data_IF_514000509897
#
_entry.id   IF_514000509897
#
_cell.length_a   1.000
_cell.length_b   1.000
_cell.length_c   1.000
_cell.angle_alpha   90.00
_cell.angle_beta   90.00
_cell.angle_gamma   90.00
#
_symmetry.space_group_name_H-M   'P 1'
#
loop_
_entity.id
_entity.type
_entity.pdbx_description
1 polymer ?
#
# COMPACT_ATOMS: atom_id res chain seq x y z
N UNK A 1 -24.84 16.02 -4.83
CA UNK A 1 -24.27 14.68 -4.10
C UNK A 1 -22.83 15.55 -3.66
N UNK A 2 -22.62 15.62 -2.30
CA UNK A 2 -21.96 16.60 -1.69
C UNK A 2 -20.71 15.42 -1.63
N UNK A 3 -19.49 16.07 -2.61
CA UNK A 3 -18.10 15.60 -2.35
C UNK A 3 -17.71 15.71 -0.84
N UNK A 4 -17.62 14.85 0.40
CA UNK A 4 -17.18 14.83 1.41
C UNK A 4 -15.54 14.70 1.02
N UNK A 5 -15.08 15.83 0.90
CA UNK A 5 -13.30 16.51 1.00
C UNK A 5 -12.84 15.24 2.20
N UNK A 6 -12.63 14.16 2.26
CA UNK A 6 -11.70 13.29 2.72
C UNK A 6 -10.33 13.65 2.41
N UNK A 7 -9.49 13.77 3.59
CA UNK A 7 -8.35 14.61 3.51
C UNK A 7 -7.34 13.86 2.33
N UNK A 8 -6.41 14.07 1.14
CA UNK A 8 -5.73 13.13 0.63
C UNK A 8 -4.64 12.63 0.98
N UNK A 9 -3.82 11.23 0.48
CA UNK A 9 -3.03 10.93 1.18
C UNK A 9 -1.44 11.92 1.43
N UNK A 10 -1.08 11.96 2.96
CA UNK A 10 0.18 12.90 3.35
C UNK A 10 0.90 12.68 2.47
N UNK A 11 0.91 11.26 1.74
CA UNK A 11 1.97 11.56 0.36
C UNK A 11 2.29 12.83 -0.76
N UNK A 12 0.99 13.25 -0.90
CA UNK A 12 1.04 14.43 -1.41
C UNK A 12 1.72 15.83 -0.74
N UNK A 13 1.73 15.71 0.64
CA UNK A 13 2.15 17.13 0.99
C UNK A 13 3.52 16.30 1.16
N UNK A 14 3.83 15.26 1.90
CA UNK A 14 5.30 14.85 2.46
C UNK A 14 5.86 13.78 1.64
N UNK A 15 5.69 14.29 0.36
CA UNK A 15 6.70 12.91 -0.46
C UNK A 15 7.74 12.33 -0.14
N UNK A 16 9.04 13.56 0.19
CA UNK A 16 9.74 12.69 0.89
C UNK A 16 10.23 12.46 2.47
N UNK A 17 9.00 12.36 3.37
CA UNK A 17 8.93 11.84 4.83
C UNK A 17 9.86 10.24 4.71
N UNK A 18 10.54 9.97 5.65
CA UNK A 18 11.25 8.82 5.70
C UNK A 18 10.91 7.33 5.87
N UNK A 19 9.28 7.24 5.91
CA UNK A 19 8.61 6.04 5.74
C UNK A 19 8.19 5.96 4.51
N UNK A 20 8.15 7.10 3.40
CA UNK A 20 7.68 6.62 2.15
C UNK A 20 9.40 6.77 1.44
N UNK A 21 10.20 6.86 1.59
CA UNK A 21 11.63 7.05 0.84
C UNK A 21 11.96 5.61 1.14
N UNK A 22 11.69 5.02 2.74
CA UNK A 22 11.84 3.61 3.12
C UNK A 22 10.64 2.62 2.53
N UNK A 23 9.56 2.73 2.25
CA UNK A 23 8.73 2.05 1.85
C UNK A 23 9.29 1.93 0.25
N UNK A 24 9.16 2.89 -0.83
CA UNK A 24 9.04 2.75 -2.15
C UNK A 24 10.83 2.17 -2.64
N UNK A 25 11.60 1.92 -1.46
CA UNK A 25 12.83 0.74 -1.28
C UNK A 25 12.78 -0.62 -1.33
N UNK A 26 11.87 -0.39 0.01
CA UNK A 26 11.62 -1.65 0.75
C UNK A 26 10.27 -2.73 -0.28
N UNK A 27 9.74 -2.05 -1.37
CA UNK A 27 8.36 -2.17 -1.92
C UNK A 27 9.59 -2.54 -3.67
N UNK A 28 10.60 -2.22 -4.64
CA UNK A 28 11.87 -2.17 -5.01
C UNK A 28 11.96 -3.90 -4.90
N UNK A 29 12.98 -3.68 -3.62
CA UNK A 29 13.58 -4.91 -3.45
C UNK A 29 12.91 -6.14 -3.13
N UNK A 30 11.36 -5.91 -2.71
CA UNK A 30 10.86 -7.22 -2.44
C UNK A 30 10.22 -7.62 -3.73
N UNK A 31 9.32 -6.88 -4.65
CA UNK A 31 8.82 -6.65 -6.15
C UNK A 31 9.72 -6.39 -7.53
N UNK A 32 10.37 -6.03 -7.37
CA UNK A 32 10.77 -5.43 -8.80
C UNK A 32 11.16 -6.73 -9.87
N UNK A 33 11.47 -7.86 -8.94
CA UNK A 33 12.29 -9.40 -9.99
C UNK A 33 10.78 -9.70 -10.48
N UNK A 34 9.90 -9.26 -10.01
CA UNK A 34 8.38 -9.58 -10.82
C UNK A 34 7.78 -8.50 -12.02
N UNK A 35 8.41 -7.53 -11.98
CA UNK A 35 8.14 -6.73 -13.30
C UNK A 35 9.05 -7.02 -14.87
N UNK A 36 8.67 -7.63 -15.31
CA UNK A 36 9.69 -8.20 -16.08
C UNK A 36 9.00 -7.74 -17.87
N UNK A 37 9.82 -6.81 -18.48
CA UNK A 37 9.79 -5.93 -19.84
C UNK A 37 8.18 -5.87 -20.00
N UNK A 38 7.45 -4.67 -18.68
CA UNK A 38 5.99 -4.58 -19.19
C UNK A 38 5.82 -3.79 -19.99
N UNK A 39 5.00 -3.88 -21.16
CA UNK A 39 4.30 -2.33 -21.77
C UNK A 39 3.75 -1.81 -20.79
N UNK A 40 2.69 -2.02 -20.63
CA UNK A 40 1.77 -1.32 -19.68
C UNK A 40 1.94 -1.13 -18.31
N UNK A 41 1.75 -0.70 -17.91
CA UNK A 41 1.74 -0.51 -16.43
C UNK A 41 0.44 0.78 -15.76
N UNK A 42 -0.64 -0.19 -14.73
CA UNK A 42 -1.14 0.42 -14.11
C UNK A 42 -0.88 0.53 -12.26
N UNK A 43 -0.98 2.36 -11.88
CA UNK A 43 -0.03 2.46 -11.20
C UNK A 43 -2.06 3.15 -9.89
N UNK A 44 -2.95 2.12 -9.27
CA UNK A 44 -3.40 2.32 -8.40
C UNK A 44 -3.70 2.91 -7.35
N UNK A 45 -4.09 4.09 -6.73
CA UNK A 45 -3.99 5.04 -5.80
C UNK A 45 -2.97 5.46 -5.70
N UNK A 46 -2.33 5.96 -6.71
CA UNK A 46 -0.88 6.63 -7.02
C UNK A 46 -0.35 7.62 -6.33
N UNK A 47 -1.39 8.74 -6.13
CA UNK A 47 -1.24 9.40 -4.94
C UNK A 47 0.02 10.33 -4.91
N UNK A 48 0.60 10.72 -6.45
CA UNK A 48 1.64 11.48 -6.24
C UNK A 48 3.13 10.29 -6.92
N UNK A 49 3.23 9.11 -6.26
CA UNK A 49 3.89 7.90 -6.95
C UNK A 49 5.00 8.02 -6.40
N UNK A 50 5.69 8.36 -5.34
CA UNK A 50 6.62 8.17 -4.13
C UNK A 50 6.64 6.72 -3.91
N UNK A 51 5.48 5.84 -3.99
CA UNK A 51 5.95 4.19 -3.57
C UNK A 51 6.55 3.51 -5.15
N UNK A 52 6.12 4.16 -6.25
CA UNK A 52 6.09 3.79 -7.63
C UNK A 52 7.38 4.39 -8.84
N UNK A 53 8.01 5.13 -8.16
CA UNK A 53 9.36 6.03 -8.62
C UNK A 53 10.34 5.02 -9.25
N UNK A 54 10.73 3.96 -9.11
CA UNK A 54 11.12 2.50 -9.04
C UNK A 54 10.53 2.00 -10.34
N UNK A 55 9.26 1.88 -11.03
CA UNK A 55 8.67 1.95 -12.35
C UNK A 55 8.85 2.65 -13.09
N UNK A 56 8.83 4.09 -13.02
CA UNK A 56 9.53 4.47 -14.08
C UNK A 56 10.04 4.31 -15.31
N UNK A 57 10.31 4.08 -16.66
CA UNK A 57 10.87 4.02 -17.65
C UNK A 57 10.71 2.78 -18.08
N UNK A 58 9.99 1.38 -17.14
CA UNK A 58 10.01 0.17 -17.47
C UNK A 58 8.74 -0.35 -18.34
N UNK A 59 8.31 0.95 -18.49
CA UNK A 59 7.36 0.47 -19.63
C UNK A 59 6.03 2.13 -19.77
N UNK A 60 5.12 1.84 -20.68
CA UNK A 60 3.91 2.96 -20.39
C UNK A 60 3.08 3.08 -19.22
N UNK A 61 3.69 3.81 -18.50
CA UNK A 61 2.85 3.86 -16.86
C UNK A 61 1.08 4.76 -17.30
N UNK A 62 0.25 4.70 -16.46
CA UNK A 62 -0.84 4.71 -16.22
C UNK A 62 -1.50 4.91 -14.90
N UNK A 63 -1.85 5.92 -14.56
CA UNK A 63 -1.59 6.32 -12.98
C UNK A 63 -3.26 6.46 -12.91
N UNK A 64 -3.89 6.14 -12.17
CA UNK A 64 -5.48 6.44 -11.32
C UNK A 64 -5.01 7.04 -9.98
N UNK A 65 -5.92 7.26 -9.38
CA UNK A 65 -6.25 7.85 -8.55
C UNK A 65 -7.98 8.35 -8.05
N UNK A 66 -8.39 8.40 -6.90
CA UNK A 66 -9.95 9.09 -6.70
C UNK A 66 -9.67 10.61 -6.50
N UNK A 67 -8.29 10.74 -5.58
CA UNK A 67 -8.15 12.34 -5.42
C UNK A 67 -7.60 12.65 -6.80
N UNK A 68 -7.68 14.11 -7.26
CA UNK A 68 -7.34 14.16 -8.45
C UNK A 68 -5.81 14.95 -8.36
N UNK A 69 -5.99 15.78 -7.16
CA UNK A 69 -4.68 15.70 -6.72
C UNK A 69 -3.28 15.53 -6.76
N UNK A 70 -3.30 13.91 -6.24
CA UNK A 70 -2.56 13.19 -6.51
C UNK A 70 -2.28 12.88 -7.76
N UNK A 71 -2.17 13.26 -8.74
CA UNK A 71 -2.46 12.64 -10.34
C UNK A 71 -1.31 13.48 -11.04
N UNK A 72 -0.55 12.99 -11.57
CA UNK A 72 0.46 14.04 -12.86
C UNK A 72 -0.45 14.36 -13.82
N UNK A 73 -0.08 14.76 -14.87
CA UNK A 73 -0.76 15.40 -16.31
C UNK A 73 -0.68 14.34 -16.91
N UNK A 74 -1.97 13.53 -17.16
CA UNK A 74 -2.70 12.29 -17.77
C UNK A 74 -2.86 11.50 -16.81
N UNK A 75 -2.67 11.52 -15.93
CA UNK A 75 -3.47 10.68 -15.03
C UNK A 75 -5.28 10.50 -15.04
N UNK A 76 -5.80 9.42 -14.92
CA UNK A 76 -7.24 9.24 -14.70
C UNK A 76 -7.57 9.07 -13.33
N UNK A 77 -8.47 10.13 -12.87
CA UNK A 77 -9.35 10.48 -11.47
C UNK A 77 -10.15 9.47 -11.83
N UNK A 78 -10.08 8.10 -10.64
CA UNK A 78 -11.65 7.23 -10.65
C UNK A 78 -11.14 6.26 -9.51
N UNK A 79 -12.11 5.21 -8.96
CA UNK A 79 -12.18 4.17 -8.30
C UNK A 79 -11.87 2.84 -9.01
N UNK A 80 -10.81 2.24 -8.04
CA UNK A 80 -10.66 0.99 -7.65
C UNK A 80 -11.97 -0.15 -8.23
N UNK A 81 -12.71 0.42 -7.14
CA UNK A 81 -14.12 -0.32 -7.35
C UNK A 81 -14.81 -0.24 -8.97
N UNK A 82 -14.34 0.12 -9.38
CA UNK A 82 -14.92 0.61 -11.32
C UNK A 82 -14.15 0.87 -12.02
N UNK A 83 -13.01 0.31 -12.43
CA UNK A 83 -12.00 1.04 -13.04
C UNK A 83 -12.21 1.08 -14.90
N UNK A 84 -12.06 2.03 -15.26
CA UNK A 84 -11.89 3.17 -16.49
C UNK A 84 -11.39 2.13 -17.43
N UNK A 85 -11.43 0.81 -17.78
CA UNK A 85 -10.25 0.34 -18.63
C UNK A 85 -10.62 -1.00 -18.94
N UNK A 86 -10.86 -1.19 -20.38
CA UNK A 86 -11.04 -2.61 -20.86
C UNK A 86 -10.21 -4.17 -20.34
N UNK A 87 -10.80 -5.14 -20.43
CA UNK A 87 -10.29 -6.16 -19.43
C UNK A 87 -8.93 -6.65 -20.39
N UNK A 88 -7.93 -6.90 -19.65
CA UNK A 88 -6.58 -7.45 -20.06
C UNK A 88 -5.89 -6.46 -20.40
N UNK A 89 -5.87 -5.58 -20.14
CA UNK A 89 -5.19 -4.09 -20.61
C UNK A 89 -3.63 -4.05 -20.06
N UNK A 90 -3.47 -4.22 -18.95
CA UNK A 90 -2.36 -4.36 -18.14
C UNK A 90 -1.43 -5.59 -18.08
N UNK A 91 -0.01 -5.02 -18.58
CA UNK A 91 0.88 -6.30 -18.14
C UNK A 91 1.42 -6.34 -16.42
N UNK A 92 1.54 -5.15 -15.91
CA UNK A 92 1.37 -4.97 -14.47
C UNK A 92 0.33 -4.24 -14.06
N UNK A 93 -0.32 -4.41 -13.06
CA UNK A 93 -0.78 -3.60 -12.15
C UNK A 93 -0.62 -3.25 -10.82
N UNK A 94 0.01 -2.06 -9.70
CA UNK A 94 0.06 -2.41 -8.76
C UNK A 94 -0.99 -1.54 -7.87
N UNK A 95 -1.24 -1.42 -6.53
CA UNK A 95 -2.09 -1.44 -5.62
C UNK A 95 -1.62 -1.17 -4.40
N UNK A 96 -0.63 -0.14 -3.96
CA UNK A 96 -0.13 -0.11 -2.55
C UNK A 96 -0.69 0.83 -2.19
N UNK A 97 -1.25 0.37 -0.68
CA UNK A 97 -2.30 0.26 0.53
C UNK A 97 -2.95 1.02 -0.33
N UNK A 98 -4.17 0.11 -0.78
CA UNK A 98 -5.59 0.73 -1.53
C UNK A 98 -6.81 -0.05 -1.00
N UNK A 99 -6.82 -1.31 -1.18
CA UNK A 99 -7.44 -2.32 -0.54
C UNK A 99 -8.15 -2.12 0.76
N UNK A 100 -7.33 -1.84 1.82
CA UNK A 100 -8.03 -1.55 3.07
C UNK A 100 -8.85 -0.43 2.95
N UNK A 101 -8.58 0.55 1.91
CA UNK A 101 -9.81 1.42 1.95
C UNK A 101 -10.99 1.16 1.45
N UNK A 102 -10.96 -0.21 0.64
CA UNK A 102 -12.30 -0.40 0.10
C UNK A 102 -13.55 -1.19 0.99
N UNK A 103 -14.51 -0.64 0.82
CA UNK A 103 -15.53 -1.03 1.64
C UNK A 103 -15.68 -3.23 1.07
N UNK A 104 -15.63 -3.16 0.11
CA UNK A 104 -15.98 -4.04 -1.25
C UNK A 104 -14.36 -4.92 -1.39
N UNK A 105 -13.67 -5.22 -0.49
CA UNK A 105 -12.17 -5.96 -0.89
C UNK A 105 -12.11 -6.73 -2.25
N UNK A 106 -13.37 -7.45 -2.23
CA UNK A 106 -13.62 -8.61 -3.30
C UNK A 106 -13.71 -7.80 -4.96
N UNK A 107 -14.63 -6.85 -4.43
CA UNK A 107 -14.94 -6.03 -5.96
C UNK A 107 -13.77 -5.25 -6.27
N UNK A 108 -12.77 -5.18 -5.42
CA UNK A 108 -11.77 -3.91 -5.38
C UNK A 108 -10.64 -4.98 -5.87
N UNK A 109 -10.17 -6.18 -5.49
CA UNK A 109 -9.45 -7.14 -6.52
C UNK A 109 -9.90 -7.80 -7.40
N UNK A 110 -11.20 -8.22 -7.52
CA UNK A 110 -11.73 -8.64 -9.30
C UNK A 110 -11.78 -7.57 -9.93
N UNK A 111 -11.60 -6.33 -9.88
CA UNK A 111 -11.50 -5.51 -10.90
C UNK A 111 -10.06 -5.19 -11.18
N UNK A 112 -8.96 -5.11 -10.44
CA UNK A 112 -7.78 -5.13 -10.14
C UNK A 112 -7.38 -6.70 -11.54
N UNK A 113 -7.71 -7.94 -10.99
CA UNK A 113 -7.72 -9.11 -12.23
C UNK A 113 -8.16 -8.97 -13.34
N UNK A 114 -9.33 -7.96 -13.56
CA UNK A 114 -10.10 -7.83 -14.75
C UNK A 114 -9.43 -6.81 -15.65
N UNK A 115 -8.95 -6.43 -15.52
CA UNK A 115 -7.69 -5.36 -16.54
C UNK A 115 -6.18 -5.62 -16.45
N UNK A 116 -5.98 -6.87 -15.94
CA UNK A 116 -4.87 -7.57 -15.55
C UNK A 116 -4.81 -8.53 -17.24
N UNK A 117 -3.71 -8.39 -17.71
CA UNK A 117 -3.52 -9.41 -18.61
C UNK A 117 -3.18 -11.01 -18.52
N UNK A 118 -3.48 -11.97 -19.03
CA UNK A 118 -3.08 -13.65 -19.19
C UNK A 118 -1.35 -13.60 -18.62
N UNK A 119 -1.00 -14.14 -17.98
CA UNK A 119 0.16 -13.80 -17.30
C UNK A 119 1.15 -12.48 -16.91
N UNK A 120 -0.59 -11.86 -16.75
CA UNK A 120 -0.22 -10.37 -16.37
C UNK A 120 0.17 -10.55 -14.03
N UNK A 121 1.01 -9.51 -13.93
CA UNK A 121 1.42 -9.26 -12.40
C UNK A 121 0.48 -8.00 -11.38
N UNK A 122 0.20 -8.72 -10.51
CA UNK A 122 -0.33 -7.82 -9.75
C UNK A 122 0.33 -7.86 -8.39
N UNK A 123 1.07 -6.48 -8.06
CA UNK A 123 1.63 -6.19 -7.09
C UNK A 123 1.20 -5.37 -6.13
N UNK A 124 0.72 -5.80 -5.12
CA UNK A 124 -0.02 -5.03 -3.76
C UNK A 124 0.85 -4.88 -2.47
N UNK A 125 0.44 -3.69 -1.65
CA UNK A 125 0.90 -3.54 0.00
C UNK A 125 -0.32 -3.36 0.52
N UNK A 126 -0.21 -3.53 1.21
CA UNK A 126 -1.30 -3.81 2.92
C UNK A 126 -1.40 -3.64 4.41
N UNK A 127 -1.70 -2.49 5.05
CA UNK A 127 -1.04 -2.26 6.51
C UNK A 127 -1.56 -4.38 7.24
N UNK A 128 -0.34 -4.39 8.18
CA UNK A 128 -0.39 -5.51 8.83
C UNK A 128 -1.41 -5.51 10.11
N UNK A 129 -1.67 -6.65 10.29
CA UNK A 129 -2.12 -7.01 11.75
C UNK A 129 -3.52 -5.95 12.13
N UNK A 130 -4.40 -6.57 11.95
CA UNK A 130 -5.83 -5.87 12.86
C UNK A 130 -5.76 -5.64 14.45
N UNK A 131 -4.92 -6.42 15.08
CA UNK A 131 -4.31 -5.69 16.63
C UNK A 131 -4.16 -4.64 16.81
N UNK A 132 -3.28 -3.77 15.82
CA UNK A 132 -2.29 -2.89 15.35
C UNK A 132 -3.70 -1.51 15.08
N UNK A 133 -4.81 -1.83 15.30
CA UNK A 133 -6.13 -1.02 14.19
C UNK A 133 -5.98 0.45 15.62
N UNK A 134 -6.38 1.37 15.44
CA UNK A 134 -6.22 2.48 16.21
C UNK A 134 -7.11 3.35 15.25
N UNK A 135 -7.84 4.46 15.80
CA UNK A 135 -8.22 6.00 15.56
C UNK A 135 -7.80 6.52 14.00
N UNK A 136 -5.86 6.26 13.79
CA UNK A 136 -5.17 6.53 13.07
C UNK A 136 -6.02 6.04 11.41
N UNK A 137 -6.50 4.58 11.52
CA UNK A 137 -7.00 3.51 10.42
C UNK A 137 -8.40 4.02 9.78
N UNK A 138 -9.59 4.62 11.06
CA UNK A 138 -10.30 5.27 11.09
C UNK A 138 -10.16 6.47 10.21
N UNK A 139 -9.56 7.11 10.67
CA UNK A 139 -9.07 8.87 10.26
C UNK A 139 -8.57 8.53 8.50
N UNK A 140 -8.04 7.65 8.43
CA UNK A 140 -7.38 7.64 7.01
C UNK A 140 -8.25 5.95 5.95
N UNK A 141 -9.75 6.50 6.84
CA UNK A 141 -10.92 5.61 6.06
C UNK A 141 -10.05 3.96 5.61
N UNK A 142 -9.55 3.36 6.24
CA UNK A 142 -9.48 2.18 5.98
C UNK A 142 -10.50 1.20 6.82
N UNK A 143 -10.84 -0.12 6.39
CA UNK A 143 -11.69 -0.73 6.71
C UNK A 143 -11.37 -2.39 7.24
N UNK A 144 -10.26 -2.28 6.97
CA UNK A 144 -9.09 -3.69 7.69
C UNK A 144 -7.89 -3.75 7.39
N UNK A 145 -6.96 -4.31 8.19
CA UNK A 145 -5.36 -4.97 8.68
C UNK A 145 -5.47 -5.94 7.70
N UNK A 146 -4.08 -6.70 7.56
CA UNK A 146 -4.16 -8.07 7.17
C UNK A 146 -3.06 -8.63 7.96
N UNK A 147 -2.96 -9.68 7.92
CA UNK A 147 -2.20 -10.72 8.13
C UNK A 147 -1.44 -11.36 6.55
N UNK A 148 -0.64 -12.07 6.24
CA UNK A 148 0.05 -12.24 5.03
C UNK A 148 -0.98 -13.43 4.49
N UNK A 149 -1.32 -14.16 5.44
CA UNK A 149 -1.90 -15.48 5.21
C UNK A 149 -3.46 -14.69 4.44
N UNK A 150 -4.12 -13.55 5.13
CA UNK A 150 -5.26 -13.19 4.68
C UNK A 150 -5.36 -12.23 2.65
N UNK A 151 -3.94 -11.66 3.05
CA UNK A 151 -3.24 -11.02 1.71
C UNK A 151 -3.52 -12.43 0.62
N UNK A 152 -2.49 -13.08 0.93
CA UNK A 152 -3.07 -14.63 0.41
C UNK A 152 -4.23 -14.88 -0.36
N UNK A 153 -5.30 -15.15 0.59
CA UNK A 153 -6.45 -15.74 0.82
C UNK A 153 -6.84 -14.56 -0.40
N UNK A 154 -7.11 -13.17 -0.24
CA UNK A 154 -7.67 -12.49 -0.54
C UNK A 154 -7.26 -12.14 -2.37
N UNK A 155 -6.63 -12.23 -3.03
CA UNK A 155 -5.81 -12.09 -3.91
C UNK A 155 -6.21 -14.00 -4.97
N UNK A 156 -6.02 -14.93 -4.38
CA UNK A 156 -5.99 -16.09 -4.48
C UNK A 156 -7.92 -16.76 -4.79
N UNK A 157 -8.52 -15.88 -3.99
CA UNK A 157 -9.97 -16.32 -4.12
C UNK A 157 -11.02 -15.38 -5.53
N UNK A 158 -9.74 -14.35 -6.08
CA UNK A 158 -10.11 -13.28 -7.65
C UNK A 158 -9.22 -13.99 -8.48
N UNK A 159 -8.65 -15.48 -8.08
CA UNK A 159 -7.87 -16.64 -9.33
C UNK A 159 -6.60 -16.11 -9.61
N UNK A 160 -5.87 -15.35 -8.53
CA UNK A 160 -4.85 -15.16 -8.78
C UNK A 160 -3.75 -16.31 -8.35
N UNK A 161 -2.38 -16.32 -8.77
CA UNK A 161 -1.64 -16.96 -8.05
C UNK A 161 -0.64 -16.63 -7.32
N UNK A 162 -0.15 -16.71 -6.48
CA UNK A 162 0.81 -16.08 -5.35
C UNK A 162 1.78 -16.46 -5.53
N UNK A 163 3.13 -15.65 -5.95
CA UNK A 163 4.33 -15.79 -6.43
C UNK A 163 4.78 -15.58 -5.11
N UNK A 164 5.11 -14.74 -4.52
CA UNK A 164 5.48 -13.80 -3.22
C UNK A 164 4.55 -12.93 -2.09
N UNK A 165 4.51 -13.77 -0.71
CA UNK A 165 4.33 -12.73 0.08
C UNK A 165 4.92 -12.38 1.28
N UNK A 166 5.37 -10.99 1.94
CA UNK A 166 6.35 -10.88 2.86
C UNK A 166 5.51 -10.10 3.84
N UNK A 167 6.29 -9.78 4.86
CA UNK A 167 6.19 -8.69 5.42
C UNK A 167 7.51 -8.00 5.31
N UNK A 168 7.20 -6.94 5.49
CA UNK A 168 8.02 -5.07 5.63
C UNK A 168 8.06 -4.50 6.70
N UNK A 169 9.38 -3.90 7.22
CA UNK A 169 9.42 -2.96 7.91
C UNK A 169 9.44 -3.93 9.71
N UNK A 170 10.18 -4.96 9.21
CA UNK A 170 9.97 -5.84 10.78
C UNK A 170 11.34 -5.07 11.83
N UNK A 171 12.28 -4.74 11.13
CA UNK A 171 13.57 -4.14 12.03
C UNK A 171 12.67 -3.14 13.01
N UNK A 172 11.57 -2.05 12.48
CA UNK A 172 11.21 -0.86 12.93
C UNK A 172 9.96 -1.71 14.39
N UNK A 173 9.34 -3.07 13.64
CA UNK A 173 8.29 -3.07 14.00
C UNK A 173 7.88 -3.37 15.55
N UNK A 174 9.20 -3.78 16.60
CA UNK A 174 8.88 -3.37 18.07
C UNK A 174 8.66 -1.80 18.32
N UNK A 175 8.99 -1.39 17.52
CA UNK A 175 8.45 0.14 18.20
C UNK A 175 7.36 0.21 17.49
N UNK A 176 6.94 0.55 16.38
CA UNK A 176 5.65 0.41 15.96
C UNK A 176 4.42 -0.40 17.20
N UNK A 177 5.24 -1.71 17.48
CA UNK A 177 4.25 -2.41 18.38
C UNK A 177 3.92 -1.89 19.77
N UNK A 178 4.74 -1.59 20.13
CA UNK A 178 4.78 -0.66 21.20
C UNK A 178 4.32 0.95 21.56
N UNK A 179 4.45 1.42 20.42
CA UNK A 179 3.57 2.66 20.02
C UNK A 179 2.06 2.53 20.12
N UNK A 180 1.70 1.08 19.07
CA UNK A 180 0.55 0.80 18.99
C UNK A 180 -0.28 0.41 20.54
N UNK A 181 0.21 -0.57 21.29
CA UNK A 181 -0.02 -1.07 22.76
C UNK A 181 -0.13 0.08 23.31
N UNK A 182 0.86 0.94 23.80
CA UNK A 182 0.51 1.81 24.43
C UNK A 182 -0.67 2.77 23.95
N UNK A 183 -0.65 3.31 23.06
CA UNK A 183 -2.66 4.21 22.60
C UNK A 183 -3.19 3.51 23.10
N UNK A 184 -3.59 1.71 22.82
CA UNK A 184 -4.68 1.39 23.37
C UNK A 184 -4.55 1.12 24.68
N UNK A 185 -3.66 1.04 25.59
CA UNK A 185 -3.41 1.19 27.08
C UNK A 185 -4.17 2.62 26.87
N UNK A 186 -3.54 3.57 26.64
CA UNK A 186 -4.26 4.78 27.06
C UNK A 186 -5.69 5.30 26.95
N UNK A 187 -6.39 4.57 25.40
CA UNK A 187 -7.54 5.05 25.56
C UNK A 187 -8.55 3.88 26.19
N UNK A 188 -8.08 2.90 26.73
CA UNK A 188 -8.97 2.06 27.61
C UNK A 188 -8.93 2.70 28.96
N UNK A 189 -7.81 3.13 29.50
CA UNK A 189 -7.50 4.21 30.78
C UNK A 189 -8.66 5.74 31.01
N UNK A 190 -8.50 6.16 29.64
CA UNK A 190 -9.15 7.74 29.85
C UNK A 190 -10.50 7.49 29.57
N UNK A 191 -11.20 6.79 28.92
CA UNK A 191 -12.27 6.65 28.12
C UNK A 191 -12.40 7.45 26.86
N UNK A 192 -12.71 6.58 25.45
CA UNK A 192 -12.69 7.22 24.30
C UNK A 192 -13.33 8.58 24.50
N UNK A 193 -12.83 9.86 23.71
CA UNK A 193 -13.14 10.80 23.31
C UNK A 193 -13.12 10.70 22.45
N UNK A 194 -13.48 10.78 21.03
CA UNK A 194 -13.92 11.05 19.81
C UNK A 194 -13.59 12.19 19.13
N UNK A 195 -12.76 12.55 19.16
CA UNK A 195 -12.58 13.92 18.47
C UNK A 195 -12.72 13.88 17.01
N UNK A 196 -13.39 14.44 16.37
CA UNK A 196 -14.08 14.45 14.97
C UNK A 196 -13.28 14.35 14.09
N UNK A 197 -13.57 14.03 12.72
CA UNK A 197 -12.90 13.52 11.81
C UNK A 197 -11.62 14.78 11.44
N UNK A 198 -10.38 13.97 11.59
CA UNK A 198 -9.33 15.42 11.23
C UNK A 198 -9.09 15.68 9.83
N UNK A 199 -9.03 16.80 9.45
CA UNK A 199 -8.94 17.21 7.85
C UNK A 199 -7.55 17.17 7.58
N UNK A 200 -6.47 16.27 7.82
CA UNK A 200 -5.44 15.69 7.05
C UNK A 200 -5.11 15.00 8.44
N UNK A 201 -4.75 13.62 7.92
CA UNK A 201 -3.77 12.46 9.21
C UNK A 201 -2.94 12.69 8.78
N UNK A 202 -2.01 13.74 9.79
CA UNK A 202 -0.50 14.37 9.70
C UNK A 202 0.29 12.87 10.26
N UNK A 203 1.37 12.92 9.43
CA UNK A 203 2.23 11.62 9.71
C UNK A 203 2.93 12.43 11.32
N UNK A 204 3.66 12.02 12.04
CA UNK A 204 4.22 12.56 13.36
C UNK A 204 5.59 12.99 13.12
N UNK A 205 6.18 14.46 13.08
CA UNK A 205 7.61 14.69 13.14
C UNK A 205 8.24 14.08 14.02
N UNK A 206 9.60 13.72 12.95
CA UNK A 206 10.39 13.30 13.97
C UNK A 206 11.63 13.97 13.93
N UNK A 207 12.49 13.76 14.87
CA UNK A 207 14.13 14.31 14.75
C UNK A 207 14.88 13.85 13.74
N UNK A 208 15.75 14.39 13.25
CA UNK A 208 16.66 13.83 12.31
C UNK A 208 17.22 12.92 12.83
N UNK A 209 17.86 12.93 13.91
CA UNK A 209 18.23 11.55 14.50
C UNK A 209 17.68 10.50 14.91
N UNK A 210 16.27 10.37 14.88
CA UNK A 210 15.38 9.28 15.19
C UNK A 210 15.00 9.27 13.15
N UNK A 211 14.94 10.44 12.60
CA UNK A 211 14.98 9.91 10.89
C UNK A 211 16.16 8.60 10.32
N UNK A 212 17.41 9.28 10.77
CA UNK A 212 18.47 8.32 10.04
C UNK A 212 18.72 7.03 11.06
N UNK A 213 18.15 7.02 12.20
CA UNK A 213 18.19 5.58 12.85
C UNK A 213 16.96 4.35 12.63
N UNK A 214 15.81 5.22 12.13
CA UNK A 214 14.72 4.41 11.50
C UNK A 214 14.93 3.94 10.05
N UNK A 215 15.92 5.03 8.86
CA UNK A 215 16.69 4.85 7.90
C UNK A 215 17.48 3.87 8.13
N UNK A 216 18.73 3.55 9.06
CA UNK A 216 19.61 2.92 8.95
C UNK A 216 18.75 1.34 9.56
N UNK A 217 17.68 1.79 10.37
CA UNK A 217 16.78 0.04 10.67
C UNK A 217 16.37 -0.56 9.47
N UNK A 218 16.14 0.17 8.68
CA UNK A 218 15.10 -0.19 7.05
C UNK A 218 16.16 -0.49 6.22
N UNK A 219 17.23 -0.74 5.93
CA UNK A 219 18.49 -0.56 5.39
C UNK A 219 18.60 -2.58 5.64
N UNK A 220 18.10 -3.31 6.80
CA UNK A 220 18.25 -4.07 7.33
C UNK A 220 17.27 -5.18 6.60
N UNK A 221 16.10 -4.58 7.12
CA UNK A 221 15.20 -4.92 6.29
C UNK A 221 15.34 -5.34 4.50
N UNK A 222 15.88 -4.23 4.35
CA UNK A 222 16.25 -4.02 2.66
C UNK A 222 17.16 -5.32 1.99
N UNK A 223 18.19 -5.29 2.72
CA UNK A 223 18.92 -6.53 2.72
C UNK A 223 18.46 -7.68 2.91
N UNK A 224 17.72 -8.22 3.76
CA UNK A 224 16.90 -9.47 4.20
C UNK A 224 16.24 -9.89 3.13
N UNK A 225 15.27 -8.39 2.54
CA UNK A 225 14.34 -8.83 1.20
C UNK A 225 14.82 -9.12 0.31
N UNK A 226 16.13 -9.16 0.18
CA UNK A 226 16.48 -9.33 -0.97
C UNK A 226 16.95 -10.41 -1.37
N UNK A 227 17.01 -11.29 -0.37
CA UNK A 227 17.16 -12.82 -0.21
C UNK A 227 16.11 -14.20 0.18
N UNK A 228 15.23 -13.01 1.44
CA UNK A 228 14.71 -13.93 2.13
C UNK A 228 13.08 -13.09 2.31
N UNK A 229 12.12 -14.04 2.90
CA UNK A 229 10.67 -13.55 3.32
C UNK A 229 10.96 -13.03 5.00
N UNK A 230 10.17 -11.56 5.13
CA UNK A 230 10.21 -10.72 6.99
C UNK A 230 9.00 -12.42 7.43
N UNK A 231 9.53 -12.38 8.35
CA UNK A 231 8.13 -13.47 9.43
C UNK A 231 7.10 -12.65 10.28
N UNK A 232 7.54 -11.10 10.04
CA UNK A 232 6.53 -10.39 10.73
C UNK A 232 7.12 -8.88 10.65
N UNK A 233 6.21 -7.62 10.36
CA UNK A 233 6.46 -6.11 10.04
C UNK A 233 5.03 -5.81 10.11
N UNK A 234 5.04 -4.19 9.69
CA UNK A 234 3.78 -3.47 9.98
C UNK A 234 3.41 -3.50 8.75
N UNK A 235 3.48 -4.06 7.59
CA UNK A 235 3.17 -3.84 6.27
C UNK A 235 2.99 -5.62 5.52
N UNK A 236 2.27 -5.77 4.91
CA UNK A 236 2.10 -7.26 3.96
C UNK A 236 2.65 -6.22 2.33
N UNK A 237 3.31 -7.12 1.52
CA UNK A 237 3.47 -6.92 0.38
C UNK A 237 3.42 -8.30 -0.30
N UNK A 238 3.25 -8.33 -1.67
CA UNK A 238 2.73 -9.30 -2.43
C UNK A 238 2.68 -9.36 -3.72
N UNK A 239 3.22 -10.33 -4.19
CA UNK A 239 3.39 -10.23 -6.20
C UNK A 239 2.25 -11.52 -6.22
N UNK A 240 1.51 -11.11 -7.24
CA UNK A 240 0.33 -12.30 -7.77
C UNK A 240 0.57 -12.26 -9.40
N UNK A 241 0.46 -12.98 -9.87
CA UNK A 241 0.08 -13.54 -11.76
C UNK A 241 -1.27 -14.12 -11.45
N UNK A 242 -2.02 -13.53 -13.25
CA UNK A 242 -2.90 -14.10 -13.66
C UNK A 242 -2.05 -15.24 -14.27
N UNK A 243 -3.33 -16.27 -14.12
CA UNK A 243 -2.79 -17.32 -14.78
C UNK A 243 -2.88 -17.19 -16.52
N UNK A 244 -2.07 -17.89 -17.42
CA UNK A 244 -2.57 -17.97 -18.68
C UNK A 244 -3.76 -19.22 -18.53
N UNK A 245 -4.68 -19.15 -19.90
CA UNK A 245 -5.31 -19.81 -20.24
C UNK A 245 -5.02 -21.60 -20.43
#
# INVERSE_FOLDING_TARGET
MTVTNHGGSPSIEQPDYWWYRARAELLRVALEGYVVDPRRILDVGSADGPSVGWLRGRGKQVSLDVDPRGLAPGGVCGSVLNLPFGDEVFDVVTAFDVVEHCESERRAVDELVRVLAPGGRLLVSVPAYQWAWTEFDVDNGHHRRYTRKRAVMALERSGLVVDRATYAFASVFPFFAAERLARRFRDRVRGRTSTGPADVVGVPDVSPAVERLLMGLTRVDRRLLGSRDLPFGSSVFAAAHKPQP
#
